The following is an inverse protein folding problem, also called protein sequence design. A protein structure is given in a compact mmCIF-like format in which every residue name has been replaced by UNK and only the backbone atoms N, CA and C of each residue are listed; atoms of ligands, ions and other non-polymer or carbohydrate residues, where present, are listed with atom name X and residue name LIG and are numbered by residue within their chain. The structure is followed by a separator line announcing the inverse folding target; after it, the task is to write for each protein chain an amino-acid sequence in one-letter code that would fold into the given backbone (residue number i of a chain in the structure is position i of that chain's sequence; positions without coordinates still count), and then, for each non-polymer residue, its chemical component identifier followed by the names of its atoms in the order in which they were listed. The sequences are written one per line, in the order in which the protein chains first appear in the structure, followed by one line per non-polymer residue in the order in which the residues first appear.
data_IF_329166127798
#
_entry.id   IF_329166127798
#
_cell.length_a   1.000
_cell.length_b   1.000
_cell.length_c   1.000
_cell.angle_alpha   90.00
_cell.angle_beta   90.00
_cell.angle_gamma   90.00
#
_symmetry.space_group_name_H-M   'P 1'
#
loop_
_entity.id
_entity.type
_entity.pdbx_description
1 polymer ?
#
# COMPACT_ATOMS: atom_id res chain seq x y z
N UNK A 1 5.78 -18.31 11.91
CA UNK A 1 5.96 -17.22 12.52
C UNK A 1 5.78 -17.42 14.16
N UNK A 2 4.59 -18.11 14.32
CA UNK A 2 4.05 -18.40 16.01
C UNK A 2 4.54 -19.45 16.62
N UNK A 3 5.58 -20.59 15.58
CA UNK A 3 5.59 -21.72 16.42
C UNK A 3 6.03 -21.82 17.80
N UNK A 4 6.85 -20.85 18.04
CA UNK A 4 7.50 -20.63 19.57
C UNK A 4 6.48 -20.42 20.56
N UNK A 5 5.07 -19.58 20.38
CA UNK A 5 4.43 -19.58 21.41
C UNK A 5 3.20 -20.96 21.91
N UNK A 6 3.25 -21.45 23.37
CA UNK A 6 2.78 -22.25 24.03
C UNK A 6 1.71 -21.43 24.70
N UNK A 7 1.70 -20.38 25.06
CA UNK A 7 0.16 -19.96 25.77
C UNK A 7 -0.48 -19.04 24.67
N UNK A 8 -1.92 -19.71 24.59
CA UNK A 8 -2.56 -18.87 23.82
C UNK A 8 -2.72 -17.54 24.05
N UNK A 9 -2.53 -16.70 25.39
CA UNK A 9 -2.86 -15.36 25.76
C UNK A 9 -1.15 -14.59 24.80
N UNK A 10 -0.03 -15.33 24.64
CA UNK A 10 0.81 -14.75 23.97
C UNK A 10 1.00 -14.75 22.94
N UNK A 11 0.60 -15.84 22.19
CA UNK A 11 -0.03 -16.21 20.80
C UNK A 11 -0.62 -14.96 20.58
N UNK A 12 -2.49 -14.76 21.24
CA UNK A 12 -3.03 -13.94 20.83
C UNK A 12 -2.45 -12.37 20.49
N UNK A 13 -1.82 -11.75 21.33
CA UNK A 13 -1.00 -10.59 21.82
C UNK A 13 -0.23 -10.64 20.16
N UNK A 14 0.91 -11.24 20.60
CA UNK A 14 1.32 -11.19 19.25
C UNK A 14 0.86 -11.33 18.49
N UNK A 15 -0.08 -12.17 17.61
CA UNK A 15 -0.84 -11.88 16.27
C UNK A 15 -1.65 -10.10 16.18
N UNK A 16 -1.93 -9.97 17.14
CA UNK A 16 -2.73 -8.56 17.16
C UNK A 16 -1.58 -7.49 17.23
N UNK A 17 -0.52 -7.49 17.63
CA UNK A 17 0.73 -6.68 16.96
C UNK A 17 0.99 -6.57 15.53
N UNK A 18 0.90 -7.85 15.11
CA UNK A 18 1.59 -7.94 13.60
C UNK A 18 0.26 -7.52 12.84
N UNK A 19 -1.19 -7.94 13.26
CA UNK A 19 -2.44 -7.67 12.29
C UNK A 19 -2.21 -5.85 12.60
N UNK A 20 -2.38 -4.99 13.68
CA UNK A 20 -1.63 -3.77 13.71
C UNK A 20 -0.69 -2.98 12.92
N UNK A 21 0.17 -3.73 12.89
CA UNK A 21 1.07 -3.26 12.01
C UNK A 21 1.02 -3.42 10.76
N UNK A 22 0.37 -4.46 9.91
CA UNK A 22 -0.70 -4.06 8.73
C UNK A 22 -1.56 -3.16 8.39
N UNK A 23 -2.48 -2.81 9.38
CA UNK A 23 -3.13 -1.71 9.49
C UNK A 23 -2.80 -0.70 9.00
N UNK A 24 -1.82 -0.17 10.13
CA UNK A 24 -0.63 1.51 10.00
C UNK A 24 -0.04 1.20 8.31
N UNK A 25 0.86 -0.39 7.90
CA UNK A 25 1.32 -0.20 6.71
C UNK A 25 0.06 -0.29 5.41
N UNK A 26 -1.15 -0.82 5.32
CA UNK A 26 -2.05 -0.15 4.58
C UNK A 26 -2.18 0.70 4.56
N UNK A 27 -2.29 1.75 5.69
CA UNK A 27 -3.04 3.47 6.44
C UNK A 27 -1.48 4.02 5.62
N UNK A 28 -0.88 3.91 5.28
CA UNK A 28 0.06 4.45 5.12
C UNK A 28 0.60 4.55 3.32
N UNK A 29 -0.31 3.59 2.92
CA UNK A 29 -0.14 3.29 1.57
C UNK A 29 -1.18 3.81 0.86
N UNK A 30 -2.27 4.01 1.87
CA UNK A 30 -3.36 5.27 1.64
C UNK A 30 -3.26 6.36 1.53
N UNK A 31 -2.64 7.03 2.36
CA UNK A 31 -1.99 8.81 2.72
C UNK A 31 -0.97 8.48 1.51
N UNK A 32 -0.16 8.05 1.48
CA UNK A 32 0.92 7.92 0.10
C UNK A 32 0.16 7.90 -1.40
N UNK A 33 -1.13 7.50 -1.36
CA UNK A 33 -1.74 7.35 -2.29
C UNK A 33 -2.58 8.90 -3.01
N UNK A 34 -3.22 9.80 -1.65
CA UNK A 34 -3.57 10.88 -1.54
C UNK A 34 -2.51 11.97 -1.91
N UNK A 35 -1.50 11.53 -1.22
CA UNK A 35 -0.39 12.56 -1.45
C UNK A 35 -0.37 12.45 -3.34
N UNK A 36 0.37 11.36 -3.69
CA UNK A 36 0.83 11.51 -5.12
C UNK A 36 -0.38 12.15 -5.77
N UNK A 37 -1.70 11.36 -6.04
CA UNK A 37 -2.78 12.19 -6.65
C UNK A 37 -2.83 13.98 -6.30
N UNK A 38 -2.75 14.66 -5.07
CA UNK A 38 -2.51 15.81 -4.60
C UNK A 38 -1.58 16.61 -5.53
N UNK A 39 -0.31 16.38 -5.36
CA UNK A 39 1.31 16.60 -5.83
C UNK A 39 0.85 16.18 -7.44
N UNK A 40 0.22 15.50 -8.21
CA UNK A 40 -0.01 15.01 -9.57
C UNK A 40 -0.86 16.35 -10.24
N UNK A 41 -2.31 16.18 -9.68
CA UNK A 41 -2.97 17.65 -9.71
C UNK A 41 -1.98 19.05 -9.97
N UNK A 42 -1.70 19.04 -8.58
CA UNK A 42 -0.79 20.19 -8.59
C UNK A 42 0.20 20.91 -9.67
N UNK A 43 0.44 20.06 -10.24
CA UNK A 43 1.86 19.98 -11.45
C UNK A 43 1.39 19.76 -12.48
N UNK A 44 -0.38 19.36 -12.80
CA UNK A 44 -0.87 19.74 -13.92
C UNK A 44 -1.20 20.88 -14.16
N UNK A 45 -1.76 21.10 -12.97
CA UNK A 45 -2.23 23.01 -12.78
C UNK A 45 -0.70 23.86 -13.63
N UNK A 46 -0.02 23.44 -12.90
CA UNK A 46 1.24 24.18 -13.02
C UNK A 46 1.97 24.02 -14.82
N UNK A 47 1.57 22.93 -14.76
CA UNK A 47 1.87 22.76 -16.66
C UNK A 47 0.60 23.79 -17.38
N UNK A 48 -0.35 23.70 -17.07
CA UNK A 48 -1.65 24.39 -17.94
C UNK A 48 -1.17 25.58 -17.98
N UNK A 49 -0.77 26.54 -16.94
CA UNK A 49 -0.84 27.56 -16.22
C UNK A 49 0.74 28.12 -17.51
N UNK A 50 1.74 27.23 -17.55
CA UNK A 50 2.84 27.51 -18.62
C UNK A 50 2.84 27.07 -19.46
N UNK A 51 1.69 26.31 -20.21
CA UNK A 51 1.25 25.90 -21.89
C UNK A 51 0.53 27.24 -21.91
N UNK A 52 -0.17 28.32 -21.56
CA UNK A 52 -1.15 28.99 -21.81
C UNK A 52 -0.19 30.41 -21.72
N UNK A 53 1.03 30.15 -20.81
CA UNK A 53 1.59 31.75 -20.66
C UNK A 53 3.10 31.90 -21.76
N UNK A 54 3.34 30.37 -22.13
CA UNK A 54 4.66 29.95 -22.70
C UNK A 54 4.86 29.35 -24.83
N UNK A 55 2.91 29.80 -24.95
CA UNK A 55 3.07 29.19 -26.34
C UNK A 55 3.38 28.07 -26.97
N UNK A 56 3.89 26.42 -26.07
CA UNK A 56 4.09 25.42 -25.67
C UNK A 56 3.80 24.53 -27.27
N UNK A 57 4.24 23.93 -27.84
CA UNK A 57 3.93 23.27 -29.26
C UNK A 57 3.41 22.17 -28.71
N UNK A 58 2.10 21.91 -29.62
CA UNK A 58 1.24 20.64 -29.59
C UNK A 58 2.08 19.69 -29.09
N UNK A 59 3.20 19.32 -29.38
CA UNK A 59 4.02 18.07 -29.58
C UNK A 59 4.95 18.57 -27.99
N UNK A 60 5.07 19.34 -27.41
CA UNK A 60 5.46 18.73 -26.34
C UNK A 60 4.31 19.02 -25.32
N UNK A 61 2.84 19.91 -25.54
CA UNK A 61 1.80 19.19 -24.53
C UNK A 61 1.72 17.55 -24.41
N UNK A 62 1.60 17.31 -25.76
CA UNK A 62 1.46 15.95 -25.60
C UNK A 62 2.46 14.87 -25.63
N UNK A 63 4.16 15.30 -25.18
CA UNK A 63 4.59 14.98 -24.45
C UNK A 63 4.85 15.10 -22.64
N UNK A 64 3.89 16.06 -22.40
CA UNK A 64 3.73 16.37 -20.96
C UNK A 64 2.54 15.32 -20.43
N UNK A 65 2.12 15.07 -20.87
CA UNK A 65 0.19 14.56 -20.75
C UNK A 65 0.48 12.97 -20.79
N UNK A 66 1.20 12.88 -21.54
CA UNK A 66 1.99 11.24 -21.17
C UNK A 66 3.04 10.74 -20.33
N UNK A 67 4.07 11.64 -19.68
CA UNK A 67 4.91 11.82 -18.55
C UNK A 67 3.51 11.60 -17.14
N UNK A 68 2.68 12.38 -17.05
CA UNK A 68 2.15 12.58 -16.38
C UNK A 68 1.34 11.17 -16.06
N UNK A 69 0.65 10.66 -17.29
CA UNK A 69 -0.58 9.80 -17.46
C UNK A 69 0.41 8.24 -17.19
N UNK A 70 1.59 8.34 -17.92
CA UNK A 70 2.73 7.00 -17.39
C UNK A 70 3.24 6.84 -15.99
N UNK A 71 3.29 8.21 -15.15
CA UNK A 71 3.67 8.51 -13.61
C UNK A 71 2.42 8.01 -12.66
N UNK A 72 0.97 8.22 -13.31
CA UNK A 72 0.11 7.96 -12.44
C UNK A 72 -0.22 6.51 -12.44
N UNK A 73 -0.10 5.86 -13.57
CA UNK A 73 -0.07 4.43 -13.71
C UNK A 73 0.77 3.72 -13.16
N UNK A 74 2.13 4.24 -13.25
CA UNK A 74 3.20 3.46 -12.22
C UNK A 74 2.97 3.34 -10.74
N UNK A 75 2.55 4.80 -10.23
CA UNK A 75 2.46 4.96 -9.35
C UNK A 75 1.25 4.01 -8.51
N UNK A 76 0.37 4.19 -9.08
CA UNK A 76 -0.96 3.15 -8.76
C UNK A 76 -0.70 1.97 -8.87
N UNK A 77 0.22 1.57 -9.87
CA UNK A 77 0.13 0.06 -9.78
C UNK A 77 1.35 -0.73 -8.44
N UNK A 78 2.15 0.71 -8.48
CA UNK A 78 3.18 0.25 -6.96
C UNK A 78 2.41 0.12 -5.99
N UNK A 79 1.65 1.00 -5.66
CA UNK A 79 0.62 0.91 -4.16
C UNK A 79 -0.20 -0.56 -4.47
N UNK A 80 -0.78 -0.76 -5.66
CA UNK A 80 -1.28 -1.74 -5.96
C UNK A 80 -0.88 -3.08 -5.31
N UNK A 81 -0.17 -3.32 -6.54
CA UNK A 81 1.13 -4.33 -5.45
C UNK A 81 1.48 -4.92 -3.97
N UNK A 82 1.57 -3.69 -3.56
CA UNK A 82 1.88 -3.65 -1.92
C UNK A 82 0.78 -4.07 -1.24
N UNK A 83 -0.37 -3.43 -1.27
CA UNK A 83 -1.27 -3.91 -1.04
C UNK A 83 -1.62 -5.49 -1.21
N UNK A 84 -1.73 -5.86 -2.02
CA UNK A 84 -1.72 -7.01 -2.81
C UNK A 84 -1.18 -8.05 -1.81
N UNK A 85 0.13 -7.70 -1.52
CA UNK A 85 1.24 -8.61 -0.70
C UNK A 85 0.58 -8.33 0.79
N UNK A 86 -0.03 -7.23 0.99
CA UNK A 86 -0.14 -7.34 2.29
C UNK A 86 -1.21 -7.46 3.21
N UNK A 87 -2.26 -7.91 1.76
CA UNK A 87 -3.45 -9.03 2.17
C UNK A 87 -2.90 -10.43 1.81
N UNK A 88 -2.25 -10.96 0.93
CA UNK A 88 -1.66 -12.15 1.21
C UNK A 88 -0.81 -12.59 2.49
N UNK A 89 0.01 -11.54 3.25
CA UNK A 89 0.56 -12.28 4.18
C UNK A 89 -0.33 -11.99 5.70
N UNK A 90 -1.39 -10.82 5.42
CA UNK A 90 -2.07 -11.11 6.63
C UNK A 90 -3.21 -12.26 6.85
N UNK A 91 -3.78 -12.84 5.46
CA UNK A 91 -4.17 -14.04 4.97
C UNK A 91 -2.80 -15.21 5.78
N UNK A 92 -1.83 -15.18 5.62
CA UNK A 92 -0.67 -16.24 5.87
C UNK A 92 -0.32 -16.21 7.23
N UNK A 93 -0.47 -14.89 8.20
CA UNK A 93 -0.49 -14.65 9.20
C UNK A 93 -1.70 -15.45 10.11
N UNK A 94 -2.58 -15.00 9.26
CA UNK A 94 -4.19 -15.69 10.30
C UNK A 94 -4.13 -17.68 10.04
N UNK A 95 -3.98 -17.96 9.03
CA UNK A 95 -3.35 -19.15 8.72
C UNK A 95 -2.57 -19.83 10.16
N UNK A 96 -1.47 -19.44 10.17
CA UNK A 96 -0.55 -19.68 11.15
C UNK A 96 -0.78 -19.68 12.16
N UNK A 97 -1.64 -18.46 12.95
CA UNK A 97 -2.29 -18.21 14.15
C UNK A 97 -3.30 -19.27 14.48
N UNK A 98 -4.22 -19.78 13.38
CA UNK A 98 -4.83 -20.94 13.56
C UNK A 98 -4.40 -22.29 14.03
N UNK A 99 -3.22 -22.37 13.15
CA UNK A 99 -2.45 -24.09 13.22
C UNK A 99 -2.41 -23.51 14.77
N UNK A 100 -0.79 -22.97 15.03
CA UNK A 100 -0.61 -22.85 16.56
C UNK A 100 -1.83 -22.69 17.77
N UNK A 101 -2.41 -22.45 17.48
CA UNK A 101 -3.54 -22.19 18.09
C UNK A 101 -4.60 -23.74 18.40
N UNK A 102 -4.51 -24.35 17.36
CA UNK A 102 -5.33 -25.71 17.64
C UNK A 102 -4.22 -26.83 18.50
N UNK A 103 -2.69 -26.49 17.98
CA UNK A 103 -1.90 -27.12 18.70
C UNK A 103 -1.63 -26.93 19.78
N UNK A 104 -1.81 -25.87 20.32
CA UNK A 104 -2.02 -25.63 22.57
C UNK A 104 -3.15 -25.92 22.62
N UNK A 105 -4.26 -25.86 21.62
CA UNK A 105 -5.60 -26.71 22.22
C UNK A 105 -5.68 -27.87 22.97
N UNK A 106 -5.06 -28.49 21.89
CA UNK A 106 -4.71 -30.20 21.78
C UNK A 106 -3.52 -30.90 22.59
N UNK A 107 -2.67 -30.16 23.40
CA UNK A 107 -1.61 -30.36 23.92
C UNK A 107 -2.31 -30.33 25.27
N UNK A 108 -3.43 -29.36 25.75
CA UNK A 108 -4.21 -29.34 26.86
C UNK A 108 -4.98 -31.09 27.73
#
# INVERSE_FOLDING_TARGET
MFEEYKKIDDLENAYEIELKRIEREIQNLSDLKYHLRRENEQSYDAFLYLKNKMNYSEESNAKVRRLVEEFDYEADTYIRQKELKLEDYKEEIRREYIQQSEKIMEAK
#
